data_IF_938265244394
#
_entry.id   IF_938265244394
#
_cell.length_a   1.000
_cell.length_b   1.000
_cell.length_c   1.000
_cell.angle_alpha   90.00
_cell.angle_beta   90.00
_cell.angle_gamma   90.00
#
_symmetry.space_group_name_H-M   'P 1'
#
loop_
_entity.id
_entity.type
_entity.pdbx_description
1 polymer ?
#
# COMPACT_ATOMS: atom_id res chain seq x y z
N UNK A 1 -44.39 -45.46 -16.71
CA UNK A 1 -43.25 -45.18 -16.33
C UNK A 1 -42.57 -43.55 -16.22
N UNK A 2 -42.06 -43.81 -14.99
CA UNK A 2 -41.55 -42.80 -14.58
C UNK A 2 -40.16 -42.39 -14.56
N UNK A 3 -39.97 -41.90 -15.79
CA UNK A 3 -38.62 -41.60 -15.79
C UNK A 3 -37.96 -40.24 -15.25
N UNK A 4 -37.35 -40.85 -14.00
CA UNK A 4 -37.07 -39.93 -12.98
C UNK A 4 -35.48 -39.22 -13.81
N UNK A 5 -35.96 -38.36 -14.41
CA UNK A 5 -34.85 -36.99 -14.84
C UNK A 5 -35.00 -36.25 -13.50
N UNK A 6 -33.71 -36.96 -12.78
CA UNK A 6 -32.87 -36.32 -11.86
C UNK A 6 -32.55 -35.38 -12.43
N UNK A 7 -32.81 -33.86 -11.92
CA UNK A 7 -32.39 -32.82 -12.82
C UNK A 7 -31.28 -32.56 -11.81
N UNK A 8 -29.84 -33.24 -12.00
CA UNK A 8 -29.22 -33.24 -10.58
C UNK A 8 -28.38 -31.14 -11.42
N UNK A 9 -29.53 -30.82 -10.53
CA UNK A 9 -28.99 -29.20 -10.60
C UNK A 9 -27.66 -28.91 -9.36
N UNK A 10 -26.47 -29.35 -10.35
CA UNK A 10 -25.15 -29.09 -10.43
C UNK A 10 -25.41 -27.42 -9.72
N UNK A 11 -26.02 -27.04 -8.65
CA UNK A 11 -25.37 -25.56 -8.41
C UNK A 11 -23.93 -25.53 -8.27
N UNK A 12 -22.81 -25.33 -8.96
CA UNK A 12 -21.87 -24.87 -9.16
C UNK A 12 -21.82 -23.25 -8.42
N UNK A 13 -21.43 -23.53 -6.82
CA UNK A 13 -21.24 -22.41 -6.28
C UNK A 13 -19.56 -21.97 -6.99
N UNK A 14 -19.68 -21.25 -8.14
CA UNK A 14 -18.75 -20.24 -8.13
C UNK A 14 -18.57 -19.64 -7.05
N UNK A 15 -17.63 -20.05 -6.28
CA UNK A 15 -16.95 -19.37 -5.11
C UNK A 15 -15.88 -18.33 -5.57
N UNK A 16 -16.75 -16.89 -5.97
CA UNK A 16 -15.58 -15.82 -6.68
C UNK A 16 -14.69 -15.43 -5.46
N UNK A 17 -13.13 -16.04 -5.79
CA UNK A 17 -12.45 -15.98 -5.22
C UNK A 17 -12.49 -14.05 -5.24
N UNK A 18 -12.50 -13.58 -4.50
CA UNK A 18 -12.20 -11.93 -4.29
C UNK A 18 -10.99 -11.72 -4.10
N UNK A 19 -9.70 -12.12 -5.18
CA UNK A 19 -8.63 -11.52 -5.00
C UNK A 19 -8.68 -10.33 -4.99
N UNK A 20 -8.76 -9.74 -3.51
CA UNK A 20 -8.40 -8.08 -3.27
C UNK A 20 -7.46 -7.82 -3.65
N UNK A 21 -6.96 -6.65 -4.27
CA UNK A 21 -6.33 -6.05 -5.13
C UNK A 21 -5.44 -5.66 -3.99
N UNK A 22 -4.00 -6.27 -3.52
CA UNK A 22 -3.47 -5.27 -2.27
C UNK A 22 -3.23 -4.06 -2.51
N UNK A 23 -3.79 -3.15 -2.06
CA UNK A 23 -3.20 -1.49 -1.97
C UNK A 23 -2.24 -1.23 -0.76
N UNK A 24 -1.13 -0.75 -1.03
CA UNK A 24 -0.25 -0.50 -0.14
C UNK A 24 0.56 0.66 -0.18
N UNK A 25 0.39 1.28 1.14
CA UNK A 25 1.76 2.70 1.27
C UNK A 25 2.74 2.02 2.22
N UNK A 26 3.71 1.95 1.55
CA UNK A 26 5.21 1.55 2.30
C UNK A 26 6.07 2.49 2.46
N UNK A 27 6.48 2.40 3.46
CA UNK A 27 7.37 4.33 4.12
C UNK A 27 8.66 3.43 4.48
N UNK A 28 9.63 3.62 3.45
CA UNK A 28 11.00 3.20 4.17
C UNK A 28 11.06 4.48 5.38
N UNK A 29 12.10 4.09 6.53
CA UNK A 29 12.04 5.23 7.62
C UNK A 29 13.23 4.53 8.26
N UNK A 30 13.44 5.18 9.17
CA UNK A 30 15.02 5.35 10.00
C UNK A 30 14.55 6.25 11.21
N UNK A 31 15.23 5.60 11.96
CA UNK A 31 15.11 6.47 13.80
C UNK A 31 16.22 7.71 13.78
N UNK A 32 16.91 7.80 13.00
CA UNK A 32 17.90 8.77 13.09
C UNK A 32 17.20 10.22 11.81
N UNK A 33 16.35 9.59 11.27
CA UNK A 33 15.60 10.72 10.55
C UNK A 33 15.31 11.76 10.76
N UNK A 34 15.42 12.69 10.55
CA UNK A 34 14.85 14.15 11.16
C UNK A 34 13.10 14.38 10.04
N UNK A 35 14.06 14.09 8.91
CA UNK A 35 12.31 13.99 7.90
C UNK A 35 11.18 13.69 8.47
N UNK A 36 11.46 11.95 8.83
CA UNK A 36 11.29 10.96 8.94
C UNK A 36 9.96 10.97 10.15
N UNK A 37 10.90 12.07 11.33
CA UNK A 37 10.08 12.54 12.27
C UNK A 37 9.14 13.24 12.02
N UNK A 38 9.75 14.62 11.41
CA UNK A 38 8.54 15.28 11.03
C UNK A 38 7.42 15.15 10.19
N UNK A 39 7.17 14.06 9.50
CA UNK A 39 5.84 13.41 8.66
C UNK A 39 5.55 12.88 10.02
N UNK A 40 5.82 12.10 10.89
CA UNK A 40 5.06 11.39 11.66
C UNK A 40 4.16 12.13 12.68
N UNK A 41 4.87 13.05 13.04
CA UNK A 41 4.10 14.18 13.57
C UNK A 41 3.13 15.31 12.90
N UNK A 42 3.32 15.32 11.61
CA UNK A 42 2.61 16.23 10.73
C UNK A 42 1.42 15.17 9.78
N UNK A 43 1.77 13.92 9.41
CA UNK A 43 1.40 13.45 8.80
C UNK A 43 0.88 12.00 9.07
N UNK A 44 1.51 11.63 9.94
CA UNK A 44 1.82 9.80 10.33
C UNK A 44 0.27 9.91 11.30
N UNK A 45 0.54 10.80 12.54
CA UNK A 45 -0.65 10.86 13.25
C UNK A 45 -2.20 10.90 12.74
N UNK A 46 -2.37 11.60 11.74
CA UNK A 46 -3.40 11.62 11.22
C UNK A 46 -4.19 10.66 10.15
N UNK A 47 -2.90 10.19 9.40
CA UNK A 47 -2.84 9.42 8.09
C UNK A 47 -4.47 8.12 8.29
N UNK A 48 -4.33 7.28 9.36
CA UNK A 48 -5.33 6.51 9.84
C UNK A 48 -6.86 7.44 9.59
N UNK A 49 -6.88 8.05 9.68
CA UNK A 49 -8.47 9.07 9.77
C UNK A 49 -8.36 9.46 8.47
N UNK A 50 -7.58 9.28 7.40
CA UNK A 50 -7.41 10.31 6.14
C UNK A 50 -8.62 9.29 4.87
N UNK A 51 -9.51 9.65 4.15
CA UNK A 51 -9.64 8.48 3.13
C UNK A 51 -8.70 7.79 2.01
N UNK A 52 -7.04 8.31 2.11
CA UNK A 52 -6.44 7.63 1.75
C UNK A 52 -5.40 6.02 2.17
N UNK A 53 -5.68 6.60 3.42
CA UNK A 53 -5.69 4.96 4.54
C UNK A 53 -6.87 3.68 4.24
N UNK A 54 -7.61 4.25 3.56
CA UNK A 54 -8.81 3.20 3.65
C UNK A 54 -8.58 2.83 2.32
N UNK A 55 -8.13 2.97 1.09
CA UNK A 55 -7.70 2.19 -0.05
C UNK A 55 -6.06 1.93 0.01
N UNK A 56 -5.11 2.82 0.79
CA UNK A 56 -3.65 2.29 1.23
C UNK A 56 -3.09 2.33 2.39
N UNK A 57 -3.19 1.37 2.87
CA UNK A 57 -2.72 0.94 4.06
C UNK A 57 -1.28 1.02 4.53
N UNK A 58 -0.84 2.19 5.50
CA UNK A 58 0.63 2.36 5.54
C UNK A 58 1.09 1.09 6.46
N UNK A 59 2.21 0.16 5.84
CA UNK A 59 3.36 -0.09 6.25
C UNK A 59 4.90 0.33 6.30
N UNK A 60 4.87 1.10 7.51
CA UNK A 60 6.43 1.24 7.90
C UNK A 60 7.27 -0.04 7.76
N UNK A 61 8.66 0.28 6.73
CA UNK A 61 9.83 -0.14 7.14
C UNK A 61 11.25 0.29 7.27
N UNK A 62 11.53 -0.53 8.15
CA UNK A 62 12.94 0.32 8.77
C UNK A 62 14.09 -0.26 8.00
N UNK A 63 14.73 1.28 7.53
CA UNK A 63 15.98 0.98 6.64
C UNK A 63 17.15 -0.80 7.10
N UNK A 64 17.07 -0.76 8.54
CA UNK A 64 17.63 -1.74 9.07
C UNK A 64 17.46 -3.24 8.60
N UNK A 65 15.62 -3.33 8.41
CA UNK A 65 15.22 -4.53 7.84
C UNK A 65 15.34 -4.48 6.61
N UNK A 66 15.52 -3.47 5.74
CA UNK A 66 15.18 -3.95 4.44
C UNK A 66 16.19 -5.08 3.87
N UNK A 67 17.28 -5.33 4.08
CA UNK A 67 18.15 -6.69 3.90
C UNK A 67 17.86 -8.30 4.23
N UNK A 68 15.90 -8.33 5.72
CA UNK A 68 15.78 -9.04 5.98
C UNK A 68 14.26 -9.46 4.77
N UNK A 69 13.84 -8.95 4.36
CA UNK A 69 12.72 -8.57 3.64
C UNK A 69 13.16 -9.03 2.08
N UNK A 70 12.08 -9.64 1.74
CA UNK A 70 11.87 -10.40 0.03
C UNK A 70 11.86 -9.34 -0.88
N UNK A 71 11.33 -8.07 0.02
CA UNK A 71 11.13 -6.76 -1.38
C UNK A 71 12.31 -6.02 -0.89
N UNK A 72 13.43 -6.34 -1.02
CA UNK A 72 14.77 -5.70 -0.98
C UNK A 72 14.75 -4.58 -2.01
N UNK A 73 14.53 -5.19 -3.59
CA UNK A 73 13.98 -4.43 -4.59
C UNK A 73 12.76 -3.21 -4.41
N UNK A 74 12.34 -3.58 -3.39
CA UNK A 74 11.31 -2.39 -3.39
C UNK A 74 11.28 -0.86 -3.59
N UNK A 75 12.54 -0.68 -2.28
CA UNK A 75 12.99 0.90 -2.12
C UNK A 75 14.03 1.13 -3.52
N UNK A 76 14.83 0.11 -3.46
CA UNK A 76 16.36 0.58 -4.58
C UNK A 76 16.49 2.08 -4.13
N UNK A 77 17.10 2.44 -2.72
CA UNK A 77 17.28 4.10 -2.37
C UNK A 77 17.51 3.67 -0.91
N UNK A 78 18.30 4.68 -0.12
CA UNK A 78 18.82 5.19 1.11
C UNK A 78 18.64 6.40 1.21
N UNK A 79 17.84 6.54 0.41
CA UNK A 79 16.64 8.29 1.24
C UNK A 79 15.80 7.87 1.79
N UNK A 80 15.39 8.55 3.56
CA UNK A 80 14.58 8.55 3.61
C UNK A 80 13.62 9.96 4.40
N UNK A 81 12.34 9.80 4.56
CA UNK A 81 11.62 8.87 3.98
C UNK A 81 11.17 8.54 2.45
N UNK A 82 11.37 7.66 1.82
CA UNK A 82 10.58 6.99 0.96
C UNK A 82 9.53 6.62 0.86
N UNK A 83 8.45 6.79 0.16
CA UNK A 83 7.29 6.49 0.30
C UNK A 83 6.62 5.86 -1.34
N UNK A 84 6.51 4.51 -0.82
CA UNK A 84 5.98 3.63 -2.14
C UNK A 84 4.63 3.22 -2.36
N UNK A 85 3.97 3.62 -3.52
CA UNK A 85 2.81 3.31 -3.72
C UNK A 85 2.16 2.52 -4.49
N UNK A 86 1.50 0.76 -3.62
CA UNK A 86 1.43 -0.29 -4.55
C UNK A 86 -0.08 -0.33 -4.84
N UNK A 87 -0.32 -0.98 -6.00
CA UNK A 87 -1.27 -1.36 -6.38
C UNK A 87 -1.32 -2.47 -7.15
N UNK A 88 -2.05 -3.57 -6.74
CA UNK A 88 -1.79 -4.91 -7.48
C UNK A 88 -0.41 -5.43 -7.72
N UNK A 89 0.12 -5.76 -7.02
CA UNK A 89 1.65 -5.68 -6.66
C UNK A 89 2.49 -5.24 -7.64
N UNK A 90 2.11 -4.08 -8.02
CA UNK A 90 2.97 -2.60 -8.25
C UNK A 90 3.00 -2.15 -8.13
N UNK A 91 4.12 -1.18 -8.64
CA UNK A 91 4.52 0.05 -7.92
C UNK A 91 3.54 1.12 -9.03
N UNK A 92 2.73 1.97 -8.59
CA UNK A 92 2.03 3.22 -8.92
C UNK A 92 2.56 4.66 -9.15
N UNK A 93 4.02 4.72 -7.99
CA UNK A 93 4.48 5.78 -7.69
C UNK A 93 4.99 6.01 -6.59
N UNK A 94 5.71 7.03 -6.38
CA UNK A 94 7.06 6.55 -4.98
C UNK A 94 7.09 8.37 -4.80
N UNK A 95 7.64 8.59 -3.52
CA UNK A 95 7.75 10.12 -3.20
C UNK A 95 9.07 9.81 -2.29
N UNK A 96 9.94 10.48 -2.32
CA UNK A 96 11.86 10.22 -2.39
C UNK A 96 11.73 12.05 -1.51
N UNK A 97 11.88 11.54 0.12
CA UNK A 97 12.43 12.69 1.09
C UNK A 97 10.74 12.97 1.21
N UNK A 98 10.64 14.47 2.33
CA UNK A 98 9.28 15.27 2.77
C UNK A 98 9.63 16.40 3.15
N UNK A 99 8.85 17.22 2.16
CA UNK A 99 9.16 18.88 2.98
C UNK A 99 8.35 19.00 3.82
N UNK A 100 6.50 19.43 3.03
CA UNK A 100 5.97 19.82 4.05
C UNK A 100 4.22 19.07 3.47
N UNK A 101 3.39 19.14 4.47
CA UNK A 101 2.11 18.70 4.60
C UNK A 101 1.13 18.95 2.96
N UNK A 102 1.71 19.73 2.20
CA UNK A 102 1.17 20.67 1.29
C UNK A 102 1.77 19.72 -0.19
N UNK A 103 2.56 19.73 -0.19
CA UNK A 103 3.50 19.03 -1.27
C UNK A 103 3.27 17.77 -1.25
N UNK A 104 3.44 16.87 0.25
CA UNK A 104 3.34 15.82 0.60
C UNK A 104 1.98 15.03 -0.21
N UNK A 105 1.10 15.88 -0.11
CA UNK A 105 -0.97 15.46 -0.52
C UNK A 105 -0.99 15.73 -1.85
N UNK A 106 -0.07 16.65 -2.27
CA UNK A 106 -0.30 17.25 -4.00
C UNK A 106 0.48 15.82 -4.40
N UNK A 107 1.47 15.33 -3.95
CA UNK A 107 2.20 14.57 -4.94
C UNK A 107 1.28 13.11 -4.41
N UNK A 108 0.93 13.12 -3.63
CA UNK A 108 0.06 11.75 -3.45
C UNK A 108 -1.49 11.46 -4.27
N UNK A 109 -1.95 12.84 -4.80
CA UNK A 109 -2.90 12.98 -5.76
C UNK A 109 -2.77 12.79 -7.01
N UNK A 110 -1.20 13.35 -7.21
CA UNK A 110 -0.70 12.77 -8.22
C UNK A 110 -0.67 11.28 -8.71
N UNK A 111 0.09 10.83 -7.96
CA UNK A 111 0.28 9.48 -7.95
C UNK A 111 -1.09 8.02 -7.89
N UNK A 112 -2.28 9.03 -7.61
CA UNK A 112 -3.19 7.88 -7.06
C UNK A 112 -4.25 8.27 -8.27
N UNK A 113 -4.34 9.82 -8.99
CA UNK A 113 -5.05 10.09 -10.43
C UNK A 113 -4.31 8.95 -11.79
N UNK A 114 -3.26 8.69 -11.77
CA UNK A 114 -2.97 7.91 -12.98
C UNK A 114 -3.85 6.33 -12.95
#
# INVERSE_FOLDING_TARGET
MLNYITLFFFLFFSTALKVSAETKLYMLTDDKCMYCIVWEKQIGKIYSKTDISKAFTLERIHINEIDKLEKKTLFNTNITPTFVFYRNDKEIGRIKGYSNPEMFWWQVDEIIEK
#
